data_IF_811473603621
#
_entry.id   IF_811473603621
#
_cell.length_a   1.000
_cell.length_b   1.000
_cell.length_c   1.000
_cell.angle_alpha   90.00
_cell.angle_beta   90.00
_cell.angle_gamma   90.00
#
_symmetry.space_group_name_H-M   'P 1'
#
loop_
_entity.id
_entity.type
_entity.pdbx_description
1 polymer ?
#
# COMPACT_ATOMS: atom_id res chain seq x y z
N UNK A 1 24.83 -12.23 -38.40
CA UNK A 1 25.05 -11.94 -36.96
C UNK A 1 24.49 -12.67 -36.01
N UNK A 2 25.34 -12.14 -34.82
CA UNK A 2 24.93 -13.21 -33.68
C UNK A 2 24.34 -12.46 -32.71
N UNK A 3 22.97 -13.21 -32.74
CA UNK A 3 21.84 -12.65 -31.87
C UNK A 3 22.97 -12.72 -30.40
N UNK A 4 23.07 -11.29 -29.55
CA UNK A 4 23.42 -11.44 -28.14
C UNK A 4 22.25 -11.52 -27.00
N UNK A 5 21.95 -12.41 -26.38
CA UNK A 5 20.65 -12.99 -25.47
C UNK A 5 20.94 -11.80 -24.08
N UNK A 6 22.45 -11.76 -23.81
CA UNK A 6 22.61 -11.49 -22.40
C UNK A 6 24.21 -11.12 -22.52
N UNK A 7 24.59 -10.13 -21.74
CA UNK A 7 26.30 -9.66 -21.77
C UNK A 7 26.78 -10.29 -20.21
N UNK A 8 28.18 -10.77 -20.58
CA UNK A 8 28.19 -11.68 -19.58
C UNK A 8 29.64 -10.46 -18.22
N UNK A 9 29.42 -9.89 -17.39
CA UNK A 9 30.11 -8.49 -17.19
C UNK A 9 31.34 -9.44 -16.26
N UNK A 10 31.64 -10.42 -16.41
CA UNK A 10 33.37 -10.96 -15.24
C UNK A 10 33.95 -11.25 -17.17
N UNK A 11 33.67 -10.68 -17.78
CA UNK A 11 34.68 -10.99 -19.39
C UNK A 11 34.30 -10.06 -20.32
N UNK A 12 34.55 -8.96 -20.24
CA UNK A 12 34.98 -7.72 -19.93
C UNK A 12 35.98 -6.88 -20.99
N UNK A 13 36.03 -6.80 -22.51
CA UNK A 13 37.61 -6.41 -22.21
C UNK A 13 37.91 -5.12 -21.85
N UNK A 14 39.21 -5.14 -21.20
CA UNK A 14 40.12 -4.58 -20.22
C UNK A 14 39.82 -2.69 -20.54
N UNK A 15 39.03 -2.41 -21.37
CA UNK A 15 39.32 -0.94 -22.48
C UNK A 15 37.76 -0.84 -21.72
N UNK A 16 36.71 -1.22 -21.39
CA UNK A 16 35.46 -0.56 -20.97
C UNK A 16 35.77 -0.16 -19.50
N UNK A 17 35.67 1.06 -18.95
CA UNK A 17 35.02 1.22 -18.05
C UNK A 17 33.86 2.03 -17.47
N UNK A 18 33.31 0.73 -16.73
CA UNK A 18 32.03 1.14 -16.08
C UNK A 18 31.50 1.85 -15.19
N UNK A 19 30.91 3.28 -15.05
CA UNK A 19 30.51 4.07 -14.19
C UNK A 19 28.94 4.04 -14.34
N UNK A 20 28.20 3.51 -12.94
CA UNK A 20 27.18 3.87 -12.46
C UNK A 20 26.52 5.84 -12.53
N UNK A 21 25.80 5.72 -13.15
CA UNK A 21 25.64 7.17 -13.74
C UNK A 21 24.60 7.38 -12.28
N UNK A 22 23.60 6.56 -11.85
CA UNK A 22 22.72 6.52 -11.16
C UNK A 22 22.21 5.20 -10.52
N UNK A 23 21.09 5.85 -9.41
CA UNK A 23 20.39 4.56 -9.40
C UNK A 23 19.10 3.82 -9.95
N UNK A 24 19.53 4.76 -10.92
CA UNK A 24 18.30 4.58 -12.23
C UNK A 24 18.57 2.99 -12.67
N UNK A 25 17.75 2.14 -13.04
CA UNK A 25 17.52 1.22 -13.86
C UNK A 25 18.33 0.67 -15.88
N UNK A 26 19.04 2.08 -16.11
CA UNK A 26 19.50 2.19 -17.04
C UNK A 26 20.53 3.34 -16.83
N UNK A 27 21.89 2.39 -17.88
CA UNK A 27 22.93 2.84 -17.64
C UNK A 27 23.10 2.91 -19.28
N UNK A 28 24.36 3.82 -19.63
CA UNK A 28 25.06 4.61 -20.69
C UNK A 28 26.34 4.56 -20.47
N UNK A 29 26.82 3.33 -21.95
CA UNK A 29 27.97 2.57 -21.80
C UNK A 29 28.54 3.77 -23.76
N UNK A 30 29.63 4.12 -23.14
CA UNK A 30 30.21 5.21 -24.82
C UNK A 30 31.57 3.62 -24.89
N UNK A 31 31.11 3.55 -26.30
CA UNK A 31 31.90 2.71 -26.99
C UNK A 31 33.22 3.37 -27.83
N UNK A 32 34.71 3.62 -27.80
CA UNK A 32 35.31 3.97 -28.90
C UNK A 32 36.14 2.68 -29.75
N UNK A 33 35.11 2.92 -30.80
CA UNK A 33 36.07 2.19 -31.65
C UNK A 33 36.67 2.43 -32.79
N UNK A 34 38.16 1.63 -32.74
CA UNK A 34 39.14 2.23 -33.49
C UNK A 34 38.48 2.88 -34.68
N UNK A 35 39.02 3.71 -35.48
CA UNK A 35 38.67 4.79 -36.55
C UNK A 35 37.38 4.76 -37.04
N UNK A 36 36.22 4.63 -35.71
CA UNK A 36 35.27 5.37 -36.07
C UNK A 36 34.76 6.25 -35.27
N UNK A 37 33.44 6.94 -35.03
CA UNK A 37 32.37 7.81 -34.26
C UNK A 37 32.18 6.78 -32.74
N UNK A 38 32.54 7.37 -31.93
CA UNK A 38 31.65 6.32 -30.47
C UNK A 38 30.64 5.60 -30.60
N UNK A 39 30.61 4.79 -30.15
CA UNK A 39 29.19 4.07 -30.32
C UNK A 39 28.85 4.08 -28.77
N UNK A 40 27.74 4.89 -28.46
CA UNK A 40 26.50 4.94 -27.01
C UNK A 40 25.62 3.84 -26.88
N UNK A 41 25.63 2.73 -26.32
CA UNK A 41 24.85 1.35 -25.76
C UNK A 41 24.09 2.24 -24.72
N UNK A 42 22.54 2.06 -25.03
CA UNK A 42 22.29 2.12 -23.74
C UNK A 42 21.14 0.99 -23.45
N UNK A 43 21.50 0.47 -21.91
CA UNK A 43 20.87 -0.55 -21.12
C UNK A 43 19.80 -0.47 -20.63
N UNK A 44 18.84 -1.18 -20.45
CA UNK A 44 17.89 -0.92 -19.15
C UNK A 44 17.45 -2.76 -18.41
N UNK A 45 17.34 -2.29 -17.13
CA UNK A 45 17.03 -3.39 -16.25
C UNK A 45 15.77 -3.88 -16.39
N UNK A 46 15.57 -4.70 -17.39
CA UNK A 46 13.82 -5.03 -17.57
C UNK A 46 13.39 -5.84 -16.10
N UNK A 47 14.29 -6.28 -15.52
CA UNK A 47 13.89 -7.41 -14.57
C UNK A 47 13.71 -6.05 -12.85
N UNK A 48 14.37 -4.90 -12.76
CA UNK A 48 14.04 -4.11 -11.58
C UNK A 48 12.33 -3.47 -12.55
N UNK A 49 12.56 -2.85 -13.75
CA UNK A 49 11.56 -2.17 -14.26
C UNK A 49 10.40 -3.20 -14.57
N UNK A 50 10.24 -4.53 -14.18
CA UNK A 50 9.35 -5.30 -14.58
C UNK A 50 8.87 -5.65 -12.90
N UNK A 51 9.56 -5.87 -11.79
CA UNK A 51 9.16 -5.83 -10.46
C UNK A 51 9.00 -5.09 -9.81
N UNK A 52 9.06 -3.33 -10.46
CA UNK A 52 8.25 -2.12 -10.19
C UNK A 52 7.35 -2.27 -10.35
N UNK A 53 7.18 -2.53 -11.71
CA UNK A 53 6.07 -2.47 -12.59
C UNK A 53 4.75 -3.51 -11.90
N UNK A 54 5.55 -4.72 -11.57
CA UNK A 54 4.50 -5.74 -10.79
C UNK A 54 3.85 -5.10 -9.52
N UNK A 55 4.87 -4.82 -8.72
CA UNK A 55 4.43 -4.17 -7.09
C UNK A 55 3.33 -3.28 -7.27
N UNK A 56 3.49 -2.56 -8.49
CA UNK A 56 2.27 -1.28 -8.56
C UNK A 56 0.82 -2.10 -9.35
N UNK A 57 1.15 -3.01 -9.81
CA UNK A 57 0.08 -3.63 -10.53
C UNK A 57 -0.51 -4.59 -9.47
N UNK A 58 -0.15 -4.85 -8.34
CA UNK A 58 -0.55 -5.82 -7.18
C UNK A 58 -1.44 -4.71 -6.02
N UNK A 59 -2.04 -3.65 -6.12
CA UNK A 59 -2.30 -2.87 -5.32
C UNK A 59 -3.94 -3.21 -5.73
N UNK A 60 -4.56 -3.12 -4.25
CA UNK A 60 -5.99 -3.10 -4.42
C UNK A 60 -6.88 -2.49 -3.39
N UNK A 61 -7.65 -1.63 -3.45
CA UNK A 61 -7.64 -0.59 -2.59
C UNK A 61 -9.40 -1.21 -1.87
N UNK A 62 -9.55 -1.08 -0.30
CA UNK A 62 -11.12 -2.02 0.06
C UNK A 62 -11.50 -0.72 0.62
N UNK A 63 -12.74 -0.19 0.09
CA UNK A 63 -13.54 0.83 0.51
C UNK A 63 -14.65 0.57 2.14
N UNK A 64 -14.05 1.58 2.87
CA UNK A 64 -15.10 0.55 4.06
C UNK A 64 -15.68 2.26 4.44
N UNK A 65 -16.50 2.22 4.89
CA UNK A 65 -17.20 3.69 5.70
C UNK A 65 -19.10 3.31 6.29
N UNK A 66 -19.62 4.46 7.03
CA UNK A 66 -20.64 4.78 7.63
C UNK A 66 -20.97 5.98 6.90
N UNK A 67 -21.91 5.91 6.28
CA UNK A 67 -22.82 7.61 5.76
C UNK A 67 -23.85 7.89 7.21
N UNK A 68 -23.55 9.12 7.84
CA UNK A 68 -24.68 9.41 8.44
C UNK A 68 -24.00 9.58 10.35
N UNK A 69 -24.84 9.41 10.70
CA UNK A 69 -23.95 10.25 12.51
C UNK A 69 -24.69 8.79 13.07
N UNK A 70 -22.69 8.43 13.80
CA UNK A 70 -22.83 7.22 14.97
C UNK A 70 -22.47 7.62 16.07
N UNK A 71 -22.86 6.55 17.12
CA UNK A 71 -22.61 7.71 18.49
C UNK A 71 -22.12 6.25 19.82
N UNK A 72 -22.11 5.02 18.87
CA UNK A 72 -21.55 3.93 19.11
C UNK A 72 -20.48 3.00 18.79
N UNK A 73 -19.58 2.62 19.11
CA UNK A 73 -18.74 1.78 18.24
C UNK A 73 -19.05 0.77 17.06
N UNK A 74 -18.84 0.91 16.28
CA UNK A 74 -19.23 -0.25 14.82
C UNK A 74 -18.49 -0.93 14.11
N UNK A 75 -18.77 -1.65 13.49
CA UNK A 75 -18.10 -1.86 11.92
C UNK A 75 -18.52 -1.28 10.96
N UNK A 76 -17.61 -0.70 10.19
CA UNK A 76 -17.72 -0.10 8.70
C UNK A 76 -18.70 -1.19 7.94
N UNK A 77 -19.15 -0.52 7.28
CA UNK A 77 -19.89 -0.99 5.62
C UNK A 77 -19.04 -1.37 4.79
N UNK A 78 -18.75 -2.18 4.06
CA UNK A 78 -18.12 -2.22 2.86
C UNK A 78 -18.94 -1.71 1.43
N UNK A 79 -17.78 -1.03 0.06
CA UNK A 79 -18.33 -0.41 -0.56
C UNK A 79 -20.00 -1.08 -1.41
N UNK A 80 -20.10 -1.74 -0.67
CA UNK A 80 -21.30 -2.95 -1.09
C UNK A 80 -22.63 -2.73 0.02
N UNK A 81 -22.10 -1.83 0.74
CA UNK A 81 -23.15 -1.48 1.81
C UNK A 81 -23.24 -2.69 2.50
N UNK A 82 -22.47 -3.83 2.91
CA UNK A 82 -22.71 -4.77 3.70
C UNK A 82 -21.37 -4.84 5.09
N UNK A 83 -22.38 -4.36 6.39
CA UNK A 83 -21.61 -4.44 7.54
C UNK A 83 -20.76 -5.05 8.07
N UNK A 84 -19.62 -5.17 8.24
CA UNK A 84 -18.30 -5.74 8.74
C UNK A 84 -18.91 -6.62 10.09
N UNK A 85 -18.32 -7.45 10.57
CA UNK A 85 -17.93 -7.85 11.88
C UNK A 85 -16.75 -8.63 12.12
N UNK A 86 -16.31 -9.30 13.41
CA UNK A 86 -15.38 -10.18 13.60
C UNK A 86 -14.90 -11.03 12.36
N UNK A 87 -15.53 -12.09 11.73
CA UNK A 87 -15.49 -13.08 10.86
C UNK A 87 -16.74 -12.74 9.72
N UNK A 88 -16.49 -11.18 9.71
CA UNK A 88 -17.36 -11.18 8.20
C UNK A 88 -17.04 -9.76 7.53
N UNK A 89 -16.31 -9.52 6.11
CA UNK A 89 -15.88 -8.63 5.90
C UNK A 89 -15.25 -8.83 4.22
N UNK A 90 -14.54 -8.31 3.63
CA UNK A 90 -13.79 -8.75 2.37
C UNK A 90 -12.88 -10.29 2.93
N UNK A 91 -13.35 -10.49 1.67
CA UNK A 91 -12.60 -12.19 1.64
C UNK A 91 -11.64 -11.91 0.74
N UNK A 92 -10.38 -12.36 1.09
CA UNK A 92 -9.03 -12.17 0.43
C UNK A 92 -9.09 -13.57 -0.68
N UNK A 93 -9.21 -13.05 -1.85
CA UNK A 93 -8.85 -13.77 -3.13
C UNK A 93 -7.28 -14.47 -3.15
N UNK A 94 -6.04 -14.05 -2.95
CA UNK A 94 -4.95 -14.00 -2.82
C UNK A 94 -4.45 -13.70 -1.52
N UNK A 95 -3.10 -14.35 -1.23
CA UNK A 95 -2.38 -14.00 0.26
C UNK A 95 -1.74 -12.50 -0.91
N UNK A 96 -1.38 -11.80 0.46
CA UNK A 96 -0.70 -10.59 0.36
C UNK A 96 -0.33 -9.84 1.79
N UNK A 97 -0.81 -8.80 1.59
CA UNK A 97 -0.47 -7.52 2.85
C UNK A 97 -1.09 -6.50 2.75
N UNK A 98 -1.41 -6.33 4.32
CA UNK A 98 -2.14 -4.98 4.50
C UNK A 98 -1.03 -3.91 3.93
N UNK A 99 -0.99 -2.68 3.07
CA UNK A 99 0.29 -1.87 3.28
C UNK A 99 -0.11 -0.41 3.50
N UNK A 100 -1.44 0.26 3.90
CA UNK A 100 -1.92 1.17 4.15
C UNK A 100 -3.12 1.82 4.58
N UNK A 101 -3.35 2.09 5.70
CA UNK A 101 -4.79 2.52 5.78
C UNK A 101 -4.73 4.49 5.76
N UNK A 102 -6.30 4.98 5.31
CA UNK A 102 -6.72 6.40 5.32
C UNK A 102 -7.86 6.61 5.79
N UNK A 103 -7.81 7.18 6.74
CA UNK A 103 -9.14 7.84 7.06
C UNK A 103 -9.68 8.78 6.78
N UNK A 104 -10.96 9.63 6.77
CA UNK A 104 -11.71 10.47 7.06
C UNK A 104 -13.23 10.83 7.63
N UNK A 105 -13.13 11.38 8.70
CA UNK A 105 -14.31 11.73 9.43
C UNK A 105 -14.46 13.07 10.41
N UNK A 106 -15.93 13.00 10.14
CA UNK A 106 -16.40 14.28 11.10
C UNK A 106 -16.37 14.36 12.58
N UNK A 107 -15.89 14.68 13.09
CA UNK A 107 -16.11 14.74 14.80
C UNK A 107 -17.33 16.02 15.18
N UNK A 108 -18.28 15.62 15.79
CA UNK A 108 -19.65 16.67 16.19
C UNK A 108 -19.36 17.34 17.59
N UNK A 109 -18.83 16.54 18.57
CA UNK A 109 -18.88 17.04 19.66
C UNK A 109 -17.32 16.60 19.92
N UNK A 110 -16.96 17.40 20.74
CA UNK A 110 -15.95 17.40 21.26
C UNK A 110 -15.48 16.42 22.96
N UNK A 111 -14.74 15.96 23.17
CA UNK A 111 -14.53 15.57 24.46
C UNK A 111 -13.31 14.58 24.69
N UNK A 112 -13.19 13.67 25.46
CA UNK A 112 -12.04 12.89 25.66
C UNK A 112 -11.61 11.80 25.68
N UNK A 113 -10.58 11.37 25.17
CA UNK A 113 -10.25 9.92 24.36
C UNK A 113 -9.61 10.29 23.47
N UNK A 114 -9.94 9.19 22.36
CA UNK A 114 -9.17 9.07 21.13
C UNK A 114 -10.66 8.17 20.16
N UNK A 115 -10.71 8.58 18.93
CA UNK A 115 -11.26 7.52 17.74
C UNK A 115 -10.24 7.00 16.95
N UNK A 116 -10.63 5.25 17.56
CA UNK A 116 -9.98 4.39 16.63
C UNK A 116 -10.30 3.68 15.46
N UNK A 117 -10.01 3.63 14.31
CA UNK A 117 -9.87 2.65 13.36
C UNK A 117 -9.28 1.06 13.29
N UNK A 118 -10.01 0.45 14.05
CA UNK A 118 -9.24 -0.78 14.23
C UNK A 118 -9.17 -1.92 13.12
N UNK A 119 -8.35 -2.31 12.18
CA UNK A 119 -8.79 -3.51 11.33
C UNK A 119 -8.54 -5.06 12.00
N UNK A 120 -9.40 -5.58 11.50
CA UNK A 120 -9.13 -6.94 12.06
C UNK A 120 -9.43 -8.17 10.22
N UNK A 121 -8.47 -8.94 11.11
CA UNK A 121 -8.09 -9.98 10.52
C UNK A 121 -8.61 -11.54 11.08
N UNK A 122 -9.59 -12.19 10.29
CA UNK A 122 -10.45 -13.53 10.94
C UNK A 122 -10.63 -13.39 12.33
N UNK A 123 -11.39 -11.84 12.64
CA UNK A 123 -12.00 -11.95 14.24
C UNK A 123 -10.85 -10.97 14.77
N UNK A 124 -9.61 -11.24 15.06
CA UNK A 124 -8.44 -10.73 15.17
C UNK A 124 -7.77 -9.00 15.06
N UNK A 125 -7.70 -8.12 16.32
CA UNK A 125 -6.64 -6.90 15.66
C UNK A 125 -5.77 -7.12 15.25
N UNK A 126 -5.43 -6.48 13.92
CA UNK A 126 -4.16 -6.22 13.06
C UNK A 126 -3.80 -4.76 14.04
N UNK A 127 -2.18 -5.02 14.87
CA UNK A 127 -1.84 -3.79 15.06
C UNK A 127 -1.80 -2.21 14.55
N UNK A 128 -2.26 -2.23 13.50
CA UNK A 128 -2.44 -1.12 12.40
C UNK A 128 -3.76 -0.05 12.38
N UNK A 129 -3.66 0.88 12.85
CA UNK A 129 -5.06 1.70 12.96
C UNK A 129 -4.66 3.14 12.18
N UNK A 130 -5.72 4.19 12.54
CA UNK A 130 -5.70 5.55 12.59
C UNK A 130 -6.49 5.68 13.68
N UNK A 131 -5.92 6.84 14.86
CA UNK A 131 -6.45 7.65 15.95
C UNK A 131 -6.27 8.88 15.69
N UNK A 132 -7.43 9.53 16.05
CA UNK A 132 -8.26 11.00 16.12
C UNK A 132 -8.52 11.54 17.29
N UNK A 133 -7.46 12.49 17.65
CA UNK A 133 -7.73 12.80 18.91
C UNK A 133 -9.26 13.80 19.20
N UNK A 134 -9.77 14.08 20.17
CA UNK A 134 -11.47 14.73 19.79
C UNK A 134 -11.75 15.94 21.17
N UNK A 135 -10.38 17.08 20.83
CA UNK A 135 -9.55 18.18 21.21
C UNK A 135 -10.78 19.05 20.56
N UNK A 136 -10.95 18.96 19.37
CA UNK A 136 -11.76 19.84 18.22
C UNK A 136 -12.89 19.17 17.53
N UNK A 137 -13.57 20.06 17.08
CA UNK A 137 -15.22 19.46 16.21
C UNK A 137 -14.22 19.70 14.92
N UNK A 138 -14.77 19.07 13.65
CA UNK A 138 -14.64 19.11 12.28
C UNK A 138 -14.55 18.32 11.73
N UNK A 139 -13.96 18.32 10.19
CA UNK A 139 -13.35 17.51 9.17
C UNK A 139 -11.72 17.23 10.02
N UNK A 140 -11.81 15.82 10.55
CA UNK A 140 -10.36 15.02 10.58
C UNK A 140 -10.02 14.09 9.59
N UNK A 141 -8.55 14.10 9.14
CA UNK A 141 -8.13 12.79 8.54
C UNK A 141 -6.96 12.30 8.78
N UNK A 142 -6.42 11.03 8.78
CA UNK A 142 -4.94 10.83 9.48
C UNK A 142 -4.78 9.46 8.72
N UNK A 143 -3.56 8.95 7.84
CA UNK A 143 -3.32 7.93 7.44
C UNK A 143 -1.93 7.48 7.73
N UNK A 144 -1.86 6.26 7.97
CA UNK A 144 -0.57 5.79 7.56
C UNK A 144 -0.36 4.62 6.75
N UNK A 145 1.09 4.24 6.31
CA UNK A 145 1.21 2.84 5.85
C UNK A 145 2.13 2.13 6.23
N UNK A 146 2.55 0.95 5.74
CA UNK A 146 3.47 -0.01 6.94
C UNK A 146 4.32 -0.51 5.37
N UNK A 147 5.81 -1.07 5.80
CA UNK A 147 6.29 -1.68 4.52
C UNK A 147 5.58 -3.27 4.46
N UNK A 148 6.11 -3.75 3.34
CA UNK A 148 5.27 -4.87 2.87
C UNK A 148 5.92 -5.78 3.55
N UNK A 149 5.70 -7.26 3.81
CA UNK A 149 5.59 -8.24 4.54
C UNK A 149 5.09 -7.62 6.20
N UNK A 150 4.56 -6.87 6.49
CA UNK A 150 4.50 -6.28 8.17
C UNK A 150 3.45 -7.22 8.70
N UNK A 151 2.23 -6.66 7.65
CA UNK A 151 0.85 -7.32 8.01
C UNK A 151 0.43 -8.21 7.10
N UNK A 152 0.68 -9.59 7.04
CA UNK A 152 -0.01 -10.74 6.02
C UNK A 152 -1.14 -11.13 6.07
N UNK A 153 -1.92 -11.23 5.37
CA UNK A 153 -3.16 -12.31 5.03
C UNK A 153 -2.76 -13.25 4.02
N UNK A 154 -3.62 -14.15 4.36
CA UNK A 154 -3.79 -15.40 3.30
C UNK A 154 -5.16 -15.89 2.30
N UNK A 155 -5.01 -16.49 1.56
CA UNK A 155 -6.27 -16.36 0.69
C UNK A 155 -7.10 -16.92 1.46
N UNK A 156 -8.36 -16.58 1.55
CA UNK A 156 -9.58 -16.85 2.32
C UNK A 156 -9.74 -16.11 3.87
N UNK A 157 -8.68 -15.53 4.07
CA UNK A 157 -8.62 -14.64 5.13
C UNK A 157 -9.83 -13.40 5.08
N UNK A 158 -10.50 -12.95 6.34
CA UNK A 158 -11.64 -12.63 6.27
C UNK A 158 -11.13 -10.65 6.92
N UNK A 159 -11.13 -10.07 5.67
CA UNK A 159 -10.95 -8.55 6.87
C UNK A 159 -12.32 -7.42 7.30
N UNK A 160 -12.14 -7.07 7.88
CA UNK A 160 -12.99 -5.94 8.38
C UNK A 160 -12.45 -4.81 9.28
N UNK A 161 -12.81 -3.80 9.42
CA UNK A 161 -12.66 -2.48 9.70
C UNK A 161 -13.82 -2.08 10.71
N UNK A 162 -13.66 -1.84 11.88
CA UNK A 162 -14.25 -1.32 13.22
C UNK A 162 -13.87 0.44 13.87
N UNK A 163 -14.52 1.26 13.58
CA UNK A 163 -14.66 2.60 14.18
C UNK A 163 -14.89 1.96 15.71
N UNK A 164 -13.89 2.65 16.68
CA UNK A 164 -13.81 2.59 18.22
C UNK A 164 -14.23 3.77 19.02
N UNK A 165 -15.31 4.42 19.01
CA UNK A 165 -16.15 5.67 19.87
C UNK A 165 -16.35 5.44 20.91
N UNK A 166 -15.36 6.59 21.99
CA UNK A 166 -15.50 6.56 23.47
C UNK A 166 -16.93 7.20 23.40
N UNK A 167 -17.38 6.81 24.61
CA UNK A 167 -18.68 7.32 24.97
C UNK A 167 -19.24 8.96 24.94
N UNK A 168 -20.48 9.20 24.22
CA UNK A 168 -20.75 10.78 24.40
C UNK A 168 -20.39 11.48 23.48
N UNK A 169 -19.45 10.73 22.48
CA UNK A 169 -18.90 11.13 21.33
C UNK A 169 -19.98 10.86 19.91
N UNK A 170 -19.88 12.29 18.96
CA UNK A 170 -20.82 11.58 18.13
C UNK A 170 -19.93 12.03 16.63
N UNK A 171 -19.56 10.68 15.89
CA UNK A 171 -19.06 11.32 14.34
C UNK A 171 -19.98 11.27 13.40
N UNK A 172 -19.90 11.79 12.27
CA UNK A 172 -20.55 11.80 11.00
C UNK A 172 -19.64 11.27 9.91
N UNK A 173 -19.99 10.24 8.55
CA UNK A 173 -19.85 10.63 7.97
C UNK A 173 -17.92 9.97 7.66
N UNK A 174 -17.81 8.08 8.27
CA UNK A 174 -16.68 7.71 8.65
C UNK A 174 -16.57 7.26 7.36
N UNK A 175 -15.22 7.30 6.36
CA UNK A 175 -14.66 7.15 4.73
C UNK A 175 -12.85 6.42 5.40
N UNK A 176 -13.01 5.26 5.13
CA UNK A 176 -11.77 4.41 5.54
C UNK A 176 -11.26 3.58 4.10
N UNK A 177 -10.14 3.76 3.90
CA UNK A 177 -9.25 3.78 2.44
C UNK A 177 -8.67 2.03 3.14
N UNK A 178 -8.49 0.87 2.88
CA UNK A 178 -7.51 -0.28 3.26
C UNK A 178 -6.61 -0.58 2.10
N UNK A 179 -5.25 -0.18 1.60
CA UNK A 179 -4.25 -0.76 1.08
C UNK A 179 -4.15 -1.78 1.09
N UNK A 180 -4.28 -2.51 -0.02
CA UNK A 180 -3.21 -4.01 -0.11
C UNK A 180 -2.48 -4.36 -0.75
N UNK A 181 -1.24 -5.12 -1.03
CA UNK A 181 -0.87 -5.70 -2.03
C UNK A 181 -1.38 -7.24 -2.12
N UNK A 182 -1.60 -6.99 -2.84
CA UNK A 182 -2.21 -8.89 -3.59
C UNK A 182 -0.99 -9.56 -4.19
N UNK A 183 -0.20 -10.60 -3.00
CA UNK A 183 1.06 -11.77 -4.10
C UNK A 183 0.32 -12.54 -4.89
N UNK A 184 1.24 -12.68 -6.18
CA UNK A 184 0.33 -13.82 -7.29
C UNK A 184 1.11 -15.29 -7.20
#
# INVERSE_FOLDING_TARGET
MKDIKEVDFNNLPEEIKIQNIDDTAIAMYEIDVEGEAPVYVITASELEIKTQLQNLMGKMLLNLGISGEISESTFLNSASGVMGAENKGYVMLRDGDITGISTNLEVKIPGEGEIEIVVYKNGEVVGFRNTFDLNEVGIKSDYDTVGDGTINFNKGDIISVKVVIPEGIILKDVNTLLEITAKR
#
